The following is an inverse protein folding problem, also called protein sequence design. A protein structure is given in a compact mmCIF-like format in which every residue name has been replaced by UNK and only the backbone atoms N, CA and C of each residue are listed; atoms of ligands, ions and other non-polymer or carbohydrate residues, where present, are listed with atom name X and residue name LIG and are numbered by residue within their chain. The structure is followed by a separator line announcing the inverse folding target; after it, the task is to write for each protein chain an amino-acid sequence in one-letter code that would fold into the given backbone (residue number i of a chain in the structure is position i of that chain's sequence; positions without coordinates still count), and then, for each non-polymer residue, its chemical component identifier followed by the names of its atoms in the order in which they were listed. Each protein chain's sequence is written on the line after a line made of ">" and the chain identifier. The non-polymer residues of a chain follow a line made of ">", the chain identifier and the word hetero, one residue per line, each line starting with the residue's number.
data_IF_385691822216
#
_entry.id   IF_385691822216
#
_cell.length_a   1.000
_cell.length_b   1.000
_cell.length_c   1.000
_cell.angle_alpha   90.00
_cell.angle_beta   90.00
_cell.angle_gamma   90.00
#
_symmetry.space_group_name_H-M   'P 1'
#
loop_
_entity.id
_entity.type
_entity.pdbx_description
1 polymer ?
#
# COMPACT_ATOMS: atom_id res chain seq x y z
N UNK A 1 23.96 -21.02 -10.57
CA UNK A 1 22.80 -21.51 -10.04
C UNK A 1 21.94 -20.19 -9.81
N UNK A 2 20.75 -19.84 -10.77
CA UNK A 2 19.94 -18.99 -10.31
C UNK A 2 19.12 -19.62 -9.44
N UNK A 3 19.36 -18.32 -8.22
CA UNK A 3 18.63 -18.76 -7.05
C UNK A 3 17.14 -17.96 -7.26
N UNK A 4 15.68 -18.46 -7.81
CA UNK A 4 14.63 -18.10 -7.88
C UNK A 4 13.95 -17.51 -6.77
N UNK A 5 14.47 -16.14 -6.46
CA UNK A 5 13.80 -15.58 -5.51
C UNK A 5 12.76 -15.77 -4.71
N UNK A 6 12.03 -15.64 -3.43
CA UNK A 6 11.07 -16.06 -3.28
C UNK A 6 9.65 -15.17 -4.14
N UNK A 7 8.52 -14.79 -3.57
CA UNK A 7 7.54 -14.45 -4.81
C UNK A 7 7.85 -12.79 -4.63
N UNK A 8 7.39 -12.43 -5.82
CA UNK A 8 8.22 -11.09 -5.74
C UNK A 8 7.49 -10.41 -4.98
N UNK A 9 8.38 -9.01 -4.77
CA UNK A 9 8.10 -7.56 -3.89
C UNK A 9 7.22 -7.13 -4.55
N UNK A 10 6.23 -6.55 -3.77
CA UNK A 10 5.10 -5.72 -4.65
C UNK A 10 4.74 -4.59 -3.71
N UNK A 11 4.84 -3.57 -5.26
CA UNK A 11 4.21 -2.21 -4.48
C UNK A 11 2.89 -2.49 -3.46
N UNK A 12 2.42 -1.77 -2.65
CA UNK A 12 1.06 -1.84 -2.39
C UNK A 12 0.82 -0.23 -2.76
N UNK A 13 -0.71 0.36 -2.33
CA UNK A 13 -1.13 1.79 -2.29
C UNK A 13 -0.94 2.64 -0.95
N UNK A 14 0.23 2.74 -1.16
CA UNK A 14 0.81 3.15 0.56
C UNK A 14 2.19 4.25 0.17
N UNK A 15 1.96 5.44 0.19
CA UNK A 15 2.85 6.42 -0.11
C UNK A 15 3.12 7.54 0.98
N UNK A 16 4.10 8.34 0.88
CA UNK A 16 4.29 9.90 1.27
C UNK A 16 5.09 10.57 0.60
N UNK A 17 4.78 12.06 0.45
CA UNK A 17 5.70 12.74 0.00
C UNK A 17 6.47 13.23 0.69
N UNK A 18 7.56 13.85 0.62
CA UNK A 18 8.66 14.46 1.84
C UNK A 18 8.07 15.35 2.91
N UNK A 19 8.29 14.63 4.11
CA UNK A 19 7.76 15.30 5.54
C UNK A 19 6.30 15.36 5.48
N UNK A 20 5.60 14.45 4.75
CA UNK A 20 4.40 14.57 5.01
C UNK A 20 3.81 13.14 5.37
N UNK A 21 2.86 12.70 6.26
CA UNK A 21 2.46 11.03 6.77
C UNK A 21 1.96 10.38 5.74
N UNK A 22 1.87 8.85 5.82
CA UNK A 22 2.10 7.76 4.95
C UNK A 22 0.34 8.07 4.28
N UNK A 23 -0.21 7.98 3.12
CA UNK A 23 -1.53 8.17 2.81
C UNK A 23 -1.67 6.51 2.03
N UNK A 24 -2.87 5.88 1.88
CA UNK A 24 -3.49 5.03 0.80
C UNK A 24 -3.99 5.79 -0.07
N UNK A 25 -3.76 5.03 -1.26
CA UNK A 25 -4.51 5.44 -2.71
C UNK A 25 -5.56 6.16 -2.77
N UNK A 26 -6.49 5.61 -2.06
CA UNK A 26 -7.80 6.80 -1.86
C UNK A 26 -7.84 8.15 -0.77
N UNK A 27 -6.54 8.18 0.18
CA UNK A 27 -6.33 9.77 0.02
C UNK A 27 -6.30 9.51 1.83
N UNK A 28 -6.61 8.75 2.24
CA UNK A 28 -6.65 8.51 3.87
C UNK A 28 -5.40 8.31 4.05
N UNK A 29 -4.78 9.08 5.96
CA UNK A 29 -3.98 9.07 6.60
C UNK A 29 -3.40 7.80 6.72
N UNK A 30 -2.70 6.61 6.71
CA UNK A 30 -2.39 6.08 7.39
C UNK A 30 -2.30 5.53 8.59
N UNK A 31 -2.78 4.26 9.69
CA UNK A 31 -3.01 4.71 10.77
C UNK A 31 -2.04 3.67 11.70
N UNK A 32 -0.78 3.39 10.93
CA UNK A 32 0.17 3.21 12.22
C UNK A 32 0.44 1.48 12.18
N UNK A 33 -0.84 0.82 11.78
CA UNK A 33 -1.09 -0.23 12.10
C UNK A 33 0.30 -1.60 12.39
N UNK A 34 1.29 -1.13 11.18
CA UNK A 34 2.07 -1.99 11.16
C UNK A 34 3.30 -0.90 11.18
N UNK A 35 4.81 -1.61 11.49
CA UNK A 35 5.76 -0.42 11.57
C UNK A 35 6.19 -0.80 9.62
N UNK A 36 6.95 0.45 9.14
CA UNK A 36 7.19 0.54 7.56
C UNK A 36 8.49 0.62 7.64
N UNK A 37 9.60 -0.33 7.16
CA UNK A 37 11.08 -0.55 7.03
C UNK A 37 11.95 0.59 6.06
N UNK A 38 12.87 0.38 5.62
CA UNK A 38 13.68 1.36 4.89
C UNK A 38 13.01 3.02 4.96
N UNK A 39 13.57 4.04 3.80
CA UNK A 39 13.78 5.27 3.83
C UNK A 39 12.80 5.70 2.76
N UNK A 40 12.13 5.01 1.84
CA UNK A 40 11.89 5.51 0.86
C UNK A 40 10.36 6.27 0.64
N UNK A 41 10.06 6.55 -0.27
CA UNK A 41 8.65 7.28 -0.58
C UNK A 41 7.53 6.31 -0.63
N UNK A 42 7.65 5.44 -1.16
CA UNK A 42 6.54 3.95 -1.42
C UNK A 42 6.60 2.92 -0.91
N UNK A 43 5.35 2.22 -0.73
CA UNK A 43 5.69 0.86 0.12
C UNK A 43 5.50 -0.14 -0.65
N UNK A 44 6.26 -1.41 -0.22
CA UNK A 44 5.98 -2.54 -0.90
C UNK A 44 5.96 -3.32 0.08
N UNK A 45 5.54 -4.76 -0.08
CA UNK A 45 5.60 -5.99 0.53
C UNK A 45 6.96 -7.10 0.42
N UNK A 46 7.19 -7.66 1.06
CA UNK A 46 8.60 -8.57 0.91
C UNK A 46 8.06 -9.53 0.62
N UNK A 47 8.86 -10.83 0.11
CA UNK A 47 8.69 -12.45 0.23
C UNK A 47 8.29 -12.62 1.65
N UNK A 48 8.82 -12.09 2.52
CA UNK A 48 7.86 -12.53 4.03
C UNK A 48 6.63 -11.87 4.56
N UNK A 49 5.92 -10.85 3.81
CA UNK A 49 5.00 -10.06 3.82
C UNK A 49 5.10 -8.79 4.57
N UNK A 50 6.26 -8.60 4.65
CA UNK A 50 6.56 -7.64 5.67
C UNK A 50 6.36 -5.89 5.17
N UNK A 51 6.22 -4.77 5.61
CA UNK A 51 6.19 -3.62 4.50
C UNK A 51 7.21 -2.85 4.77
N UNK A 52 8.40 -2.84 3.59
CA UNK A 52 9.12 -1.57 3.59
C UNK A 52 8.81 -0.61 2.63
N UNK A 53 9.99 0.40 2.72
CA UNK A 53 9.97 1.45 1.80
C UNK A 53 11.25 1.82 1.16
N UNK A 54 10.50 1.79 -0.50
CA UNK A 54 12.13 2.65 -1.26
C UNK A 54 11.37 3.23 -2.54
N UNK A 55 12.38 4.02 -3.19
CA UNK A 55 11.83 4.94 -3.95
C UNK A 55 11.02 4.36 -5.15
N UNK A 56 9.69 5.54 -5.46
CA UNK A 56 8.52 4.79 -6.38
C UNK A 56 9.38 4.58 -7.95
N UNK A 57 10.36 5.00 -7.99
CA UNK A 57 10.73 4.60 -9.26
C UNK A 57 11.42 3.67 -9.73
N UNK A 58 11.36 2.61 -8.60
CA UNK A 58 11.79 1.27 -8.79
C UNK A 58 11.14 0.27 -9.30
N UNK A 59 10.75 -0.24 -10.24
CA UNK A 59 10.19 -1.32 -11.00
C UNK A 59 10.14 -2.60 -10.12
N UNK A 60 8.87 -2.53 -9.88
CA UNK A 60 8.63 -3.79 -8.97
C UNK A 60 7.10 -4.08 -9.43
N UNK A 61 6.58 -5.72 -9.23
CA UNK A 61 4.77 -5.70 -9.47
C UNK A 61 4.31 -4.83 -8.09
N UNK A 62 2.75 -5.19 -8.61
CA UNK A 62 1.85 -4.21 -7.51
C UNK A 62 0.65 -5.37 -7.27
N UNK A 63 0.03 -4.69 -6.48
CA UNK A 63 -1.06 -5.03 -5.81
C UNK A 63 -2.13 -4.45 -5.54
N UNK A 64 -3.37 -4.29 -6.65
CA UNK A 64 -4.44 -2.89 -6.74
C UNK A 64 -5.66 -4.08 -5.49
N UNK A 65 -6.22 -3.01 -5.01
CA UNK A 65 -7.54 -3.41 -4.39
C UNK A 65 -8.67 -2.36 -4.76
N UNK A 66 -9.75 -3.23 -4.69
CA UNK A 66 -11.03 -2.26 -4.91
C UNK A 66 -12.17 -2.60 -4.27
N UNK A 67 -13.15 -1.80 -3.55
CA UNK A 67 -14.18 -2.61 -2.80
C UNK A 67 -14.85 -3.33 -3.94
N UNK A 68 -16.08 -4.21 -2.66
CA UNK A 68 -17.10 -5.27 -3.68
C UNK A 68 -17.91 -4.35 -4.07
N UNK A 69 -18.83 -4.95 -4.99
CA UNK A 69 -20.07 -4.07 -4.76
C UNK A 69 -21.35 -4.07 -3.41
N UNK A 70 -20.68 -4.54 -2.54
CA UNK A 70 -21.27 -5.11 -1.41
C UNK A 70 -20.95 -3.78 -0.56
N UNK A 71 -19.62 -4.05 -0.26
CA UNK A 71 -18.87 -2.69 0.43
C UNK A 71 -19.17 -1.33 -0.14
N UNK A 72 -18.99 -1.08 -1.48
CA UNK A 72 -19.92 0.27 -2.45
C UNK A 72 -20.93 0.53 -1.44
N UNK A 73 -21.68 -0.56 -1.41
CA UNK A 73 -23.37 0.09 -1.26
C UNK A 73 -23.43 0.32 0.21
N UNK A 74 -22.55 0.00 0.95
CA UNK A 74 -22.22 0.02 2.29
C UNK A 74 -21.68 1.39 2.57
N UNK A 75 -20.64 2.11 2.08
CA UNK A 75 -20.16 3.13 1.34
C UNK A 75 -21.08 4.63 1.36
N UNK A 76 -21.65 4.03 0.31
CA UNK A 76 -22.93 5.03 -0.67
C UNK A 76 -23.83 5.35 0.96
N UNK A 77 -24.29 4.39 1.57
CA UNK A 77 -25.58 4.47 2.52
C UNK A 77 -24.91 5.03 3.72
N UNK A 78 -23.96 5.13 4.15
CA UNK A 78 -23.03 5.66 4.89
C UNK A 78 -22.96 7.32 4.67
N UNK A 79 -22.78 7.67 3.40
CA UNK A 79 -22.46 9.17 2.87
C UNK A 79 -23.49 9.99 2.78
N UNK A 80 -24.82 9.25 2.45
CA UNK A 80 -26.14 9.56 2.79
C UNK A 80 -26.78 10.17 4.04
N UNK A 81 -26.47 9.71 4.94
CA UNK A 81 -26.46 10.06 6.51
C UNK A 81 -25.79 11.35 6.96
N UNK A 82 -24.77 12.11 6.81
CA UNK A 82 -23.68 13.12 6.90
C UNK A 82 -24.22 14.41 6.35
#
# INVERSE_FOLDING_TARGET
>A
MLRYKGKPDHWIGLRKDMGQPWKWANGTEFNNLFPIGGGGDCVFLNDQGEASSLQCTSERHWICTKPDAFTKAQEAAAKEDS
#
